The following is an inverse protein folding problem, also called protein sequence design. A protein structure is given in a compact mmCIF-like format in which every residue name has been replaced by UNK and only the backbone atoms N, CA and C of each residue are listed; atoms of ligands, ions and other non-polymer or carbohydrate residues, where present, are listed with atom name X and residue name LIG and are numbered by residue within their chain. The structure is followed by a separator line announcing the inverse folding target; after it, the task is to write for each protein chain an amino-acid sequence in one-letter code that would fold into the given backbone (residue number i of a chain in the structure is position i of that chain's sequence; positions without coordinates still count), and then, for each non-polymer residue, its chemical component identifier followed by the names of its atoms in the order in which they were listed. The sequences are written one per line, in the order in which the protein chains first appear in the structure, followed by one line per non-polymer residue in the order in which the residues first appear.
data_IF_816744497171
#
_entry.id   IF_816744497171
#
_cell.length_a   1.000
_cell.length_b   1.000
_cell.length_c   1.000
_cell.angle_alpha   90.00
_cell.angle_beta   90.00
_cell.angle_gamma   90.00
#
_symmetry.space_group_name_H-M   'P 1'
#
loop_
_entity.id
_entity.type
_entity.pdbx_description
1 polymer ?
#
# COMPACT_ATOMS: atom_id res chain seq x y z
N UNK A 1 -17.46 37.51 -20.85
CA UNK A 1 -16.26 36.79 -21.05
C UNK A 1 -16.27 35.65 -22.07
N UNK A 2 -15.94 35.63 -23.37
CA UNK A 2 -15.84 34.04 -24.04
C UNK A 2 -14.34 33.83 -23.53
N UNK A 3 -15.61 32.16 -23.08
CA UNK A 3 -14.47 31.37 -23.21
C UNK A 3 -13.70 30.73 -24.59
N UNK A 4 -12.72 31.21 -24.58
CA UNK A 4 -11.97 30.30 -26.09
C UNK A 4 -12.03 28.76 -25.53
N UNK A 5 -12.53 27.74 -26.21
CA UNK A 5 -12.14 26.74 -26.16
C UNK A 5 -10.95 26.49 -27.22
N UNK A 6 -10.08 25.87 -26.42
CA UNK A 6 -8.67 25.39 -27.06
C UNK A 6 -9.01 24.00 -27.79
N UNK A 7 -8.85 25.07 -29.28
CA UNK A 7 -9.59 23.61 -30.53
C UNK A 7 -8.67 22.04 -29.73
N UNK A 8 -9.62 20.93 -29.33
CA UNK A 8 -8.94 19.86 -29.05
C UNK A 8 -8.23 19.23 -30.29
N UNK A 9 -7.94 19.71 -31.25
CA UNK A 9 -6.64 19.43 -32.02
C UNK A 9 -5.30 19.61 -31.78
N UNK A 10 -4.97 20.71 -31.24
CA UNK A 10 -3.98 20.91 -30.45
C UNK A 10 -3.16 19.90 -29.44
N UNK A 11 -3.97 18.94 -28.62
CA UNK A 11 -4.01 18.50 -27.59
C UNK A 11 -3.33 17.12 -28.15
N UNK A 12 -3.87 16.36 -29.21
CA UNK A 12 -3.49 14.92 -29.89
C UNK A 12 -2.44 15.41 -30.45
N UNK A 13 -1.99 16.73 -30.76
CA UNK A 13 -0.43 16.48 -31.22
C UNK A 13 0.63 16.21 -30.76
N UNK A 14 0.17 16.22 -29.58
CA UNK A 14 1.60 16.76 -28.48
C UNK A 14 2.24 15.78 -27.38
N UNK A 15 1.60 14.61 -27.49
CA UNK A 15 1.71 13.76 -26.58
C UNK A 15 2.06 12.22 -27.55
N UNK A 16 2.69 11.28 -27.76
CA UNK A 16 3.00 10.13 -28.36
C UNK A 16 2.36 9.10 -27.55
N UNK A 17 2.08 8.04 -28.53
CA UNK A 17 1.45 6.65 -28.07
C UNK A 17 2.12 6.12 -26.78
N UNK A 18 1.77 5.99 -25.96
CA UNK A 18 2.12 5.39 -24.01
C UNK A 18 3.62 6.21 -24.17
N UNK A 19 3.29 7.05 -23.83
CA UNK A 19 4.40 8.27 -22.79
C UNK A 19 4.55 7.76 -21.62
N UNK A 20 5.67 8.02 -21.29
CA UNK A 20 6.62 7.41 -20.02
C UNK A 20 5.68 7.92 -18.71
N UNK A 21 5.32 8.64 -18.65
CA UNK A 21 3.96 9.58 -17.45
C UNK A 21 3.07 8.48 -17.77
N UNK A 22 2.11 8.53 -18.90
CA UNK A 22 1.09 7.28 -18.48
C UNK A 22 1.64 6.29 -18.57
N UNK A 23 2.46 5.27 -19.17
CA UNK A 23 2.86 4.26 -18.59
C UNK A 23 2.67 3.73 -16.88
N UNK A 24 3.54 5.00 -16.47
CA UNK A 24 3.60 5.05 -15.24
C UNK A 24 2.31 5.25 -13.95
N UNK A 25 1.26 5.89 -14.93
CA UNK A 25 0.24 6.64 -14.23
C UNK A 25 -0.90 5.54 -14.54
N UNK A 26 -0.96 4.25 -15.59
CA UNK A 26 -1.36 3.11 -15.63
C UNK A 26 -0.81 2.39 -14.51
N UNK A 27 0.35 2.34 -14.56
CA UNK A 27 0.78 0.78 -13.97
C UNK A 27 0.81 0.96 -12.23
N UNK A 28 0.63 2.77 -11.81
CA UNK A 28 0.84 3.19 -10.37
C UNK A 28 -0.73 2.56 -10.50
N UNK A 29 -1.50 3.27 -10.63
CA UNK A 29 -3.20 2.95 -10.06
C UNK A 29 -3.12 1.39 -10.18
N UNK A 30 -2.98 0.52 -11.11
CA UNK A 30 -2.94 -0.91 -11.02
C UNK A 30 -2.56 -1.68 -10.32
N UNK A 31 -1.22 -1.19 -9.72
CA UNK A 31 -0.44 -2.09 -8.70
C UNK A 31 -1.01 -1.67 -7.54
N UNK A 32 -1.51 -0.29 -7.38
CA UNK A 32 -2.29 -0.11 -6.46
C UNK A 32 -3.81 -0.60 -5.76
N UNK A 33 -4.49 -0.89 -6.98
CA UNK A 33 -5.61 -1.41 -6.89
C UNK A 33 -5.19 -3.24 -6.95
N UNK A 34 -4.50 -3.45 -7.66
CA UNK A 34 -4.07 -5.10 -7.01
C UNK A 34 -3.73 -5.45 -5.87
N UNK A 35 -2.56 -4.90 -5.12
CA UNK A 35 -2.11 -4.40 -3.62
C UNK A 35 -3.16 -4.06 -2.70
N UNK A 36 -4.53 -3.79 -3.07
CA UNK A 36 -5.32 -3.28 -1.90
C UNK A 36 -6.32 -4.41 -2.44
N UNK A 37 -6.59 -5.22 -3.36
CA UNK A 37 -7.19 -6.55 -3.06
C UNK A 37 -6.87 -7.55 -2.73
N UNK A 38 -5.34 -7.80 -3.18
CA UNK A 38 -4.73 -8.82 -2.50
C UNK A 38 -4.83 -8.52 -1.03
N UNK A 39 -4.56 -7.67 -0.28
CA UNK A 39 -4.46 -7.11 0.91
C UNK A 39 -6.04 -7.10 1.80
N UNK A 40 -6.95 -7.41 0.88
CA UNK A 40 -8.54 -7.56 1.31
C UNK A 40 -8.79 -9.19 1.99
N UNK A 41 -8.37 -9.91 0.87
CA UNK A 41 -8.03 -11.16 0.63
C UNK A 41 -7.12 -11.79 1.68
N UNK A 42 -6.31 -11.23 1.89
CA UNK A 42 -5.32 -11.83 2.88
C UNK A 42 -5.78 -11.31 4.36
N UNK A 43 -6.16 -10.13 4.55
CA UNK A 43 -6.92 -10.03 5.71
C UNK A 43 -8.69 -10.65 6.10
N UNK A 44 -9.22 -11.18 5.52
CA UNK A 44 -10.47 -12.10 5.53
C UNK A 44 -9.57 -13.46 5.69
N UNK A 45 -9.02 -13.65 5.19
CA UNK A 45 -8.70 -15.51 4.68
C UNK A 45 -6.93 -15.81 5.72
N UNK A 46 -6.34 -15.10 5.16
CA UNK A 46 -5.01 -15.21 6.79
C UNK A 46 -4.74 -14.28 7.75
N UNK A 47 -4.92 -13.51 7.60
CA UNK A 47 -4.53 -12.36 8.87
C UNK A 47 -4.92 -12.73 10.19
N UNK A 48 -6.35 -13.01 10.47
CA UNK A 48 -7.32 -13.42 11.64
C UNK A 48 -7.16 -15.45 11.25
N UNK A 49 -7.12 -15.58 10.87
CA UNK A 49 -6.85 -17.28 11.14
C UNK A 49 -5.03 -17.64 11.85
N UNK A 50 -4.07 -16.92 10.86
CA UNK A 50 -2.99 -16.79 11.21
C UNK A 50 -2.92 -15.93 12.74
N UNK A 51 -3.68 -14.97 13.25
CA UNK A 51 -3.83 -14.41 14.65
C UNK A 51 -4.53 -15.58 16.01
N UNK A 52 -5.43 -16.16 15.63
CA UNK A 52 -5.83 -17.38 16.70
C UNK A 52 -4.92 -18.21 16.55
N UNK A 53 -4.53 -18.76 15.59
CA UNK A 53 -3.47 -19.88 15.48
C UNK A 53 -1.94 -19.31 16.32
N UNK A 54 -1.84 -18.44 15.90
CA UNK A 54 -0.27 -18.37 16.95
C UNK A 54 -0.88 -17.60 18.56
N UNK A 55 -2.04 -17.27 18.78
CA UNK A 55 -2.34 -17.61 20.17
C UNK A 55 -2.12 -18.85 20.95
N UNK A 56 -2.99 -19.63 19.90
CA UNK A 56 -2.78 -21.21 20.51
C UNK A 56 -1.63 -21.58 20.35
N UNK A 57 -0.27 -21.46 19.52
CA UNK A 57 0.92 -21.96 19.40
C UNK A 57 1.64 -21.07 20.73
N UNK A 58 1.45 -19.80 21.32
CA UNK A 58 1.63 -19.37 22.63
C UNK A 58 1.24 -20.34 23.89
N UNK A 59 -0.11 -20.18 23.59
CA UNK A 59 -0.15 -21.51 25.23
C UNK A 59 0.58 -22.67 24.74
N UNK A 60 0.60 -23.04 23.61
CA UNK A 60 1.54 -24.41 23.91
C UNK A 60 3.27 -24.01 24.84
N UNK A 61 3.62 -23.10 23.44
CA UNK A 61 4.89 -22.33 24.18
C UNK A 61 4.70 -22.88 25.71
N UNK A 62 3.80 -21.87 26.38
CA UNK A 62 3.90 -21.43 27.64
C UNK A 62 3.82 -22.65 28.67
N UNK A 63 2.68 -23.78 27.99
CA UNK A 63 2.42 -24.95 29.33
C UNK A 63 3.87 -25.66 29.01
N UNK A 64 4.37 -26.10 27.77
CA UNK A 64 5.36 -26.54 27.24
C UNK A 64 6.59 -26.10 28.40
N UNK A 65 6.89 -24.94 28.51
CA UNK A 65 7.91 -24.18 29.60
C UNK A 65 7.65 -24.55 31.18
N UNK A 66 6.33 -24.26 31.37
CA UNK A 66 5.65 -25.18 32.56
C UNK A 66 6.57 -26.63 32.77
N UNK A 67 5.93 -27.07 31.82
CA UNK A 67 5.87 -28.52 31.81
C UNK A 67 7.77 -28.97 32.02
N UNK A 68 8.40 -27.93 31.77
CA UNK A 68 10.38 -28.10 31.49
C UNK A 68 10.35 -28.85 30.01
N UNK A 69 9.28 -28.95 29.52
CA UNK A 69 9.35 -30.12 28.03
C UNK A 69 10.28 -28.96 26.95
N UNK A 70 10.99 -28.56 26.90
CA UNK A 70 12.30 -28.11 25.95
C UNK A 70 12.00 -28.16 24.63
N UNK A 71 11.43 -29.83 24.24
CA UNK A 71 11.42 -29.98 22.86
C UNK A 71 10.18 -29.40 22.26
N UNK A 72 8.47 -29.72 23.61
CA UNK A 72 7.78 -28.80 23.22
C UNK A 72 8.13 -27.45 22.92
N UNK A 73 8.58 -26.67 23.52
CA UNK A 73 8.91 -25.18 23.57
C UNK A 73 9.34 -24.79 22.38
N UNK A 74 10.48 -25.26 21.62
CA UNK A 74 11.13 -25.68 20.63
C UNK A 74 10.21 -25.65 19.50
N UNK A 75 9.23 -26.42 19.21
CA UNK A 75 8.23 -26.54 18.34
C UNK A 75 7.58 -26.12 18.36
N UNK A 76 6.63 -25.26 19.93
CA UNK A 76 5.55 -24.06 19.80
C UNK A 76 6.57 -22.65 19.04
N UNK A 77 7.72 -22.44 19.10
CA UNK A 77 7.99 -21.48 18.90
C UNK A 77 8.44 -21.65 17.11
N UNK A 78 8.94 -22.67 16.33
CA UNK A 78 9.07 -23.06 15.31
C UNK A 78 7.48 -22.71 14.90
N UNK A 79 6.62 -22.93 15.17
CA UNK A 79 5.25 -22.89 14.71
C UNK A 79 5.16 -21.04 14.97
N UNK A 80 5.17 -20.72 15.70
CA UNK A 80 4.89 -19.01 15.88
C UNK A 80 5.76 -18.55 14.90
N UNK A 81 7.07 -18.79 14.58
CA UNK A 81 7.99 -18.49 13.83
C UNK A 81 7.20 -18.55 12.09
N UNK A 82 6.83 -19.55 11.83
CA UNK A 82 6.26 -19.59 10.35
C UNK A 82 4.59 -19.37 10.69
N UNK A 83 4.39 -18.95 11.40
CA UNK A 83 2.53 -18.50 11.55
C UNK A 83 2.93 -16.59 11.30
N UNK A 84 4.61 -15.91 11.47
CA UNK A 84 4.95 -14.63 11.84
C UNK A 84 4.88 -14.86 10.47
N UNK A 85 6.32 -15.74 9.73
CA UNK A 85 7.04 -15.48 8.60
C UNK A 85 5.87 -15.45 7.26
N UNK A 86 4.37 -16.32 7.66
CA UNK A 86 3.23 -16.36 6.55
C UNK A 86 2.95 -14.91 6.71
N UNK A 87 2.05 -14.49 8.10
CA UNK A 87 1.82 -13.26 7.74
C UNK A 87 2.14 -12.18 7.42
N UNK A 88 3.49 -12.14 7.68
CA UNK A 88 4.94 -11.32 7.27
C UNK A 88 5.17 -11.26 5.72
N UNK A 89 5.41 -11.98 5.01
CA UNK A 89 5.54 -12.28 3.94
C UNK A 89 3.88 -11.45 3.17
N UNK A 90 2.61 -11.87 3.57
CA UNK A 90 1.92 -11.76 2.54
C UNK A 90 1.17 -10.16 2.98
N UNK A 91 1.64 -9.38 4.31
CA UNK A 91 1.45 -8.21 4.57
C UNK A 91 2.34 -7.52 3.63
N UNK A 92 4.04 -7.55 3.78
CA UNK A 92 4.74 -6.96 2.76
C UNK A 92 4.50 -6.83 1.37
N UNK A 93 3.99 -8.02 0.86
CA UNK A 93 3.67 -8.23 -0.57
C UNK A 93 2.50 -7.16 -0.75
N UNK A 94 1.42 -6.92 0.00
CA UNK A 94 0.20 -5.71 -0.47
C UNK A 94 0.83 -4.71 -0.16
N UNK A 95 1.62 -4.20 0.44
CA UNK A 95 2.57 -2.79 1.43
C UNK A 95 3.28 -2.66 -0.14
N UNK A 96 4.32 -3.28 -0.40
CA UNK A 96 5.59 -3.01 -1.48
C UNK A 96 4.35 -2.68 -2.93
N UNK A 97 3.37 -3.52 -3.24
CA UNK A 97 2.57 -3.24 -4.13
C UNK A 97 2.16 -2.11 -4.23
N UNK A 98 1.52 -1.60 -2.97
CA UNK A 98 1.13 -0.39 -3.42
C UNK A 98 1.76 0.45 -3.37
N UNK A 99 2.94 0.82 -2.41
CA UNK A 99 4.29 1.44 -2.25
C UNK A 99 4.76 1.44 -3.93
N UNK A 100 4.88 0.45 -4.46
CA UNK A 100 5.62 0.80 -5.86
C UNK A 100 4.47 1.51 -6.70
N UNK A 101 2.99 1.25 -6.49
CA UNK A 101 2.28 1.78 -7.31
C UNK A 101 2.00 3.63 -6.45
N UNK A 102 2.11 3.89 -5.57
CA UNK A 102 2.33 5.40 -4.84
C UNK A 102 3.66 6.05 -5.49
N UNK A 103 4.64 5.21 -5.44
CA UNK A 103 5.76 5.41 -6.31
C UNK A 103 6.39 5.77 -7.54
N UNK A 104 5.22 5.21 -8.40
CA UNK A 104 5.12 5.21 -10.14
C UNK A 104 4.40 6.51 -10.07
N UNK A 105 3.20 6.61 -9.47
CA UNK A 105 2.11 7.80 -9.21
C UNK A 105 3.04 9.40 -9.05
N UNK A 106 3.87 9.20 -8.22
CA UNK A 106 4.66 10.19 -7.89
C UNK A 106 5.64 10.38 -8.96
N UNK A 107 6.47 9.88 -9.63
CA UNK A 107 7.78 9.55 -10.62
C UNK A 107 6.54 10.27 -11.69
N UNK A 108 5.60 9.95 -12.11
CA UNK A 108 4.89 10.22 -13.14
C UNK A 108 5.13 12.19 -13.21
N UNK A 109 4.41 11.82 -12.28
CA UNK A 109 4.20 13.55 -11.60
C UNK A 109 5.35 14.26 -12.05
N UNK A 110 6.13 14.09 -11.64
CA UNK A 110 7.88 14.65 -11.31
C UNK A 110 8.93 14.56 -13.58
N UNK A 111 7.80 13.76 -14.10
CA UNK A 111 7.87 13.11 -15.29
C UNK A 111 8.75 14.30 -16.37
N UNK A 112 7.92 15.70 -16.52
CA UNK A 112 7.63 17.10 -17.32
C UNK A 112 9.24 17.54 -17.08
N UNK A 113 10.23 17.57 -15.80
CA UNK A 113 10.92 17.86 -15.37
C UNK A 113 12.38 16.94 -15.45
N UNK A 114 11.84 15.91 -15.87
CA UNK A 114 12.81 15.16 -15.95
C UNK A 114 14.11 15.06 -17.14
N UNK A 115 15.17 15.46 -17.35
CA UNK A 115 16.04 15.86 -18.50
C UNK A 115 16.46 14.50 -19.53
N UNK A 116 15.76 13.35 -19.42
CA UNK A 116 16.40 12.43 -20.28
C UNK A 116 15.46 11.93 -21.93
N UNK A 117 16.12 11.43 -22.56
CA UNK A 117 15.46 10.99 -23.80
C UNK A 117 14.31 9.90 -23.62
N UNK A 118 12.85 10.72 -25.01
CA UNK A 118 11.83 9.73 -24.29
C UNK A 118 11.81 8.18 -24.65
N UNK A 119 13.21 7.84 -25.33
CA UNK A 119 13.33 6.65 -24.80
C UNK A 119 13.70 6.34 -23.65
N UNK A 120 14.51 6.72 -23.08
CA UNK A 120 14.96 6.23 -21.72
C UNK A 120 13.77 6.35 -20.70
N UNK A 121 13.25 7.46 -20.84
CA UNK A 121 11.83 7.39 -19.68
C UNK A 121 11.09 6.56 -20.07
N UNK A 122 11.02 5.89 -21.42
CA UNK A 122 9.60 5.12 -21.34
C UNK A 122 10.36 3.73 -21.18
N UNK A 123 11.49 3.43 -21.14
CA UNK A 123 12.25 2.19 -20.70
C UNK A 123 12.38 2.21 -18.86
N UNK A 124 12.55 3.57 -18.41
CA UNK A 124 12.69 3.59 -16.84
C UNK A 124 11.40 2.91 -16.16
N UNK A 125 10.24 3.92 -16.90
CA UNK A 125 8.90 3.48 -16.65
C UNK A 125 8.31 1.93 -16.41
N UNK A 126 8.85 1.35 -17.62
CA UNK A 126 8.31 -0.03 -17.99
C UNK A 126 9.12 -0.52 -16.93
N UNK A 127 10.44 -0.64 -16.74
CA UNK A 127 11.34 -1.10 -15.08
C UNK A 127 10.96 -1.00 -14.01
N UNK A 128 10.58 -0.12 -14.09
CA UNK A 128 9.94 0.30 -12.49
C UNK A 128 8.23 -0.43 -12.38
N UNK A 129 7.57 -0.40 -13.21
CA UNK A 129 6.60 -1.41 -13.17
C UNK A 129 6.53 -3.06 -13.05
N UNK A 130 7.83 -3.25 -13.83
CA UNK A 130 8.28 -4.47 -13.77
C UNK A 130 8.75 -4.41 -11.96
N UNK A 131 9.63 -3.86 -11.81
CA UNK A 131 9.86 -3.98 -10.67
C UNK A 131 9.23 -4.25 -9.70
N UNK A 132 8.06 -2.95 -9.77
CA UNK A 132 6.93 -2.94 -8.65
C UNK A 132 5.84 -4.04 -8.78
N UNK A 133 5.76 -5.27 -9.93
CA UNK A 133 5.40 -6.28 -9.88
C UNK A 133 6.18 -7.32 -9.23
N UNK A 134 7.37 -7.69 -9.46
CA UNK A 134 8.55 -8.61 -9.43
C UNK A 134 8.84 -8.47 -7.65
N UNK A 135 8.90 -7.25 -7.00
CA UNK A 135 9.24 -7.27 -5.95
C UNK A 135 8.31 -7.91 -4.48
N UNK A 136 6.86 -7.24 -4.97
CA UNK A 136 5.59 -8.10 -4.30
C UNK A 136 5.80 -9.64 -4.21
N UNK A 137 5.82 -10.03 -5.48
CA UNK A 137 5.52 -11.76 -6.12
C UNK A 137 6.75 -12.47 -5.25
N UNK A 138 7.97 -11.74 -5.27
CA UNK A 138 9.35 -12.28 -4.51
C UNK A 138 8.60 -12.61 -3.06
N UNK A 139 8.66 -11.43 -2.77
CA UNK A 139 8.32 -11.51 -1.11
C UNK A 139 7.24 -12.77 -0.72
N UNK A 140 6.16 -12.65 -1.93
CA UNK A 140 5.18 -13.88 -1.42
C UNK A 140 5.39 -14.84 -1.21
N UNK A 141 6.35 -15.15 -2.54
CA UNK A 141 7.41 -16.47 -2.23
C UNK A 141 7.78 -17.12 -1.28
N UNK A 142 9.00 -16.57 -0.65
CA UNK A 142 9.76 -16.42 0.62
C UNK A 142 9.11 -17.51 1.72
N UNK A 143 7.58 -17.48 1.97
CA UNK A 143 7.52 -18.69 3.04
C UNK A 143 6.81 -20.02 2.11
N UNK A 144 6.94 -19.47 0.97
CA UNK A 144 6.49 -21.08 0.12
C UNK A 144 7.63 -21.87 0.01
N UNK A 145 8.74 -21.09 -0.46
CA UNK A 145 9.95 -22.05 -1.31
C UNK A 145 10.70 -21.68 -0.31
N UNK A 146 10.51 -21.02 0.53
CA UNK A 146 12.03 -20.87 2.19
C UNK A 146 13.11 -21.17 0.92
N UNK A 147 14.47 -21.93 1.49
CA UNK A 147 16.16 -21.87 1.16
C UNK A 147 15.77 -23.34 0.27
N UNK A 148 14.49 -24.00 -0.63
CA UNK A 148 14.50 -24.65 -1.57
C UNK A 148 15.40 -24.62 -2.69
N UNK A 149 15.79 -25.53 -3.24
CA UNK A 149 16.91 -25.56 -4.44
C UNK A 149 17.80 -24.32 -3.90
N UNK A 150 18.14 -23.54 -3.30
CA UNK A 150 19.24 -22.18 -3.12
C UNK A 150 20.26 -23.27 -3.02
N UNK A 151 20.93 -22.26 -3.56
CA UNK A 151 22.86 -22.21 -3.25
C UNK A 151 23.58 -21.73 -1.89
N UNK A 152 22.39 -20.71 -1.51
CA UNK A 152 22.77 -20.34 0.18
C UNK A 152 22.65 -21.05 0.87
N UNK A 153 22.94 -21.12 2.15
CA UNK A 153 22.47 -21.21 3.61
C UNK A 153 21.47 -20.50 4.44
N UNK A 154 21.47 -19.53 3.83
CA UNK A 154 20.40 -18.33 4.57
C UNK A 154 19.59 -17.55 3.61
N UNK A 155 19.44 -17.51 2.26
CA UNK A 155 18.80 -17.07 1.31
C UNK A 155 18.30 -17.52 0.12
N UNK A 156 17.15 -17.64 0.17
CA UNK A 156 16.47 -18.36 -0.54
C UNK A 156 16.15 -17.55 -2.33
N UNK A 157 15.87 -18.28 -3.31
CA UNK A 157 15.50 -18.12 -4.82
C UNK A 157 14.10 -16.53 -4.70
N UNK A 158 13.54 -17.01 -3.77
CA UNK A 158 12.40 -15.55 -3.82
C UNK A 158 12.83 -14.24 -2.91
N UNK A 159 13.76 -14.93 -1.86
CA UNK A 159 14.25 -13.72 -1.48
C UNK A 159 15.17 -12.83 -2.63
N UNK A 160 16.03 -13.80 -3.18
CA UNK A 160 17.05 -12.79 -4.34
C UNK A 160 16.32 -12.51 -5.38
N UNK A 161 15.16 -12.96 -5.52
CA UNK A 161 14.11 -12.01 -6.77
C UNK A 161 13.46 -10.74 -6.51
N UNK A 162 13.00 -10.98 -4.97
CA UNK A 162 13.21 -9.28 -3.85
C UNK A 162 13.72 -8.74 -4.44
N UNK A 163 14.75 -8.97 -3.78
CA UNK A 163 15.96 -7.64 -3.77
C UNK A 163 17.17 -7.51 -5.02
N UNK A 164 16.77 -8.28 -5.74
CA UNK A 164 16.95 -7.96 -7.40
C UNK A 164 15.76 -7.10 -7.99
N UNK A 165 14.54 -7.06 -7.97
CA UNK A 165 13.85 -6.21 -7.84
C UNK A 165 13.48 -4.62 -7.03
N UNK A 166 13.64 -4.63 -6.06
CA UNK A 166 14.19 -3.63 -5.35
C UNK A 166 15.04 -2.79 -5.40
N UNK A 167 16.67 -3.68 -5.74
CA UNK A 167 18.04 -2.66 -6.54
C UNK A 167 17.76 -2.55 -8.15
N UNK A 168 16.52 -3.07 -8.65
CA UNK A 168 16.09 -2.39 -10.14
C UNK A 168 15.39 -1.11 -9.78
N UNK A 169 14.50 -1.26 -9.27
CA UNK A 169 13.91 0.19 -8.85
C UNK A 169 14.86 1.04 -8.04
N UNK A 170 15.79 1.14 -7.08
CA UNK A 170 16.50 2.17 -6.78
C UNK A 170 17.91 2.61 -8.11
N UNK A 171 18.06 1.44 -8.97
CA UNK A 171 18.91 1.97 -9.87
C UNK A 171 17.75 2.58 -11.16
N UNK A 172 16.35 2.38 -11.36
CA UNK A 172 15.54 3.02 -12.17
C UNK A 172 15.43 4.55 -11.29
N UNK A 173 15.06 4.90 -10.15
CA UNK A 173 15.00 6.20 -9.40
C UNK A 173 16.00 6.59 -9.09
N UNK A 174 17.81 6.18 -9.05
CA UNK A 174 18.71 7.35 -9.72
C UNK A 174 19.35 7.32 -10.76
N UNK A 175 18.52 6.91 -11.67
CA UNK A 175 18.28 7.55 -13.06
C UNK A 175 17.09 8.58 -13.15
N UNK A 176 16.38 8.30 -12.87
CA UNK A 176 15.08 9.46 -12.74
C UNK A 176 15.82 10.93 -12.00
N UNK A 177 16.22 10.64 -10.61
CA UNK A 177 16.74 11.56 -10.15
C UNK A 177 17.75 12.13 -11.00
N UNK A 178 18.89 11.24 -11.41
CA UNK A 178 20.11 11.76 -12.26
C UNK A 178 19.30 13.33 -13.85
N UNK A 179 18.13 12.79 -14.06
CA UNK A 179 17.59 13.20 -15.02
C UNK A 179 16.70 15.00 -14.28
N UNK A 180 16.08 14.86 -13.38
CA UNK A 180 15.63 15.51 -12.54
C UNK A 180 16.96 16.58 -11.87
N UNK A 181 18.02 16.14 -11.62
CA UNK A 181 19.14 16.92 -11.66
C UNK A 181 19.71 17.68 -12.77
N UNK A 182 19.88 17.10 -13.64
CA UNK A 182 20.17 17.87 -15.00
C UNK A 182 19.46 19.07 -15.22
N UNK A 183 17.81 19.16 -15.40
CA UNK A 183 17.00 20.18 -15.36
C UNK A 183 17.41 20.79 -14.63
N UNK A 184 17.30 21.15 -13.56
CA UNK A 184 17.91 21.98 -12.19
C UNK A 184 19.38 22.92 -12.92
N UNK A 185 20.19 22.34 -13.25
CA UNK A 185 20.80 22.63 -13.95
C UNK A 185 21.57 23.17 -15.32
N UNK A 186 20.06 22.98 -16.21
CA UNK A 186 19.45 23.39 -17.97
C UNK A 186 19.24 24.91 -17.71
N UNK A 187 18.27 25.04 -16.52
CA UNK A 187 17.76 26.38 -16.26
C UNK A 187 16.66 26.28 -16.61
N UNK A 188 16.22 24.65 -16.19
CA UNK A 188 14.57 24.98 -16.36
C UNK A 188 13.56 24.71 -17.94
N UNK A 189 15.00 24.31 -18.76
CA UNK A 189 14.27 23.12 -19.76
C UNK A 189 13.04 22.18 -19.77
N UNK A 190 12.15 22.86 -19.84
CA UNK A 190 10.70 21.26 -19.71
C UNK A 190 10.54 20.81 -20.80
N UNK A 191 11.06 19.31 -20.53
CA UNK A 191 11.15 18.13 -21.98
C UNK A 191 9.64 17.60 -22.13
N UNK A 192 9.25 17.98 -21.42
CA UNK A 192 6.56 17.62 -21.80
C UNK A 192 6.05 18.82 -21.50
N UNK A 193 5.23 18.80 -22.22
CA UNK A 193 4.56 20.62 -21.88
C UNK A 193 3.68 19.80 -20.61
N UNK A 194 3.80 21.07 -19.73
CA UNK A 194 2.92 21.05 -18.88
C UNK A 194 1.58 21.01 -19.02
N UNK A 195 0.79 20.47 -18.09
CA UNK A 195 -0.44 19.61 -18.18
C UNK A 195 -1.82 21.24 -17.88
N UNK A 196 -2.42 21.50 -18.58
CA UNK A 196 -2.93 22.85 -18.22
C UNK A 196 -3.77 22.79 -16.71
N UNK A 197 -3.81 23.71 -15.76
CA UNK A 197 -4.40 23.89 -14.63
C UNK A 197 -6.17 23.92 -14.76
N UNK A 198 -5.96 22.35 -14.72
CA UNK A 198 -7.46 21.93 -14.19
C UNK A 198 -8.34 22.40 -13.24
N UNK A 199 -8.88 22.97 -13.09
CA UNK A 199 -9.64 23.75 -12.00
C UNK A 199 -10.80 22.83 -11.60
N UNK A 200 -11.03 21.61 -12.05
CA UNK A 200 -12.44 21.00 -11.83
C UNK A 200 -12.67 20.49 -10.36
N UNK A 201 -13.83 19.59 -10.25
CA UNK A 201 -14.55 20.04 -8.78
C UNK A 201 -13.70 18.72 -8.17
N UNK A 202 -13.74 17.64 -9.00
CA UNK A 202 -12.84 16.06 -8.84
C UNK A 202 -11.72 16.56 -8.43
N UNK A 203 -10.53 17.30 -8.81
CA UNK A 203 -9.20 17.61 -8.59
C UNK A 203 -9.29 17.77 -6.73
N UNK A 204 -10.41 19.24 -7.21
CA UNK A 204 -10.68 20.10 -5.48
C UNK A 204 -10.79 18.97 -4.43
N UNK A 205 -11.73 18.30 -4.83
CA UNK A 205 -12.29 17.38 -3.84
C UNK A 205 -11.05 16.41 -3.24
N UNK A 206 -11.04 15.54 -4.38
CA UNK A 206 -9.47 14.78 -4.16
C UNK A 206 -8.26 15.30 -3.24
N UNK A 207 -7.94 16.79 -3.99
CA UNK A 207 -7.23 17.45 -2.92
C UNK A 207 -7.17 17.87 -1.62
N UNK A 208 -8.47 18.27 -1.42
CA UNK A 208 -8.77 18.89 0.18
C UNK A 208 -9.31 17.75 0.29
N UNK A 209 -9.75 16.84 0.08
CA UNK A 209 -10.19 15.10 1.29
C UNK A 209 -9.10 14.48 1.71
N UNK A 210 -7.83 14.46 0.60
CA UNK A 210 -6.59 13.48 0.57
C UNK A 210 -6.15 14.62 1.74
N UNK A 211 -5.63 15.71 1.46
CA UNK A 211 -5.26 16.73 3.15
C UNK A 211 -5.83 16.42 4.12
N UNK A 212 -7.22 16.44 4.27
CA UNK A 212 -7.73 16.46 5.34
C UNK A 212 -7.58 14.66 6.10
N UNK A 213 -7.49 13.79 5.12
CA UNK A 213 -7.47 12.73 5.37
C UNK A 213 -5.90 12.19 6.39
N UNK A 214 -4.74 12.96 5.48
CA UNK A 214 -3.39 13.07 6.24
C UNK A 214 -3.71 13.63 7.37
N UNK A 215 -4.26 14.74 7.59
CA UNK A 215 -4.38 15.76 9.21
C UNK A 215 -4.97 15.07 9.77
N UNK A 216 -5.75 14.25 9.66
CA UNK A 216 -6.62 13.50 10.61
C UNK A 216 -5.90 12.37 11.03
N UNK A 217 -4.58 11.43 9.86
CA UNK A 217 -3.96 10.28 10.54
C UNK A 217 -2.81 10.95 11.27
N UNK A 218 -2.30 12.13 10.93
CA UNK A 218 -1.79 12.55 11.91
C UNK A 218 -2.15 12.78 13.37
N UNK A 219 -2.99 13.52 13.47
CA UNK A 219 -3.57 13.64 14.57
C UNK A 219 -3.56 12.54 15.19
N UNK A 220 -4.15 11.79 15.33
CA UNK A 220 -5.21 10.38 15.15
C UNK A 220 -3.53 10.06 15.62
N UNK A 221 -2.18 10.03 15.36
CA UNK A 221 -1.14 8.97 15.08
C UNK A 221 0.06 9.90 16.58
N UNK A 222 -0.74 10.94 16.65
CA UNK A 222 0.07 11.83 17.80
C UNK A 222 -0.64 11.79 19.02
N UNK A 223 -1.90 11.60 19.12
CA UNK A 223 -2.76 11.14 20.25
C UNK A 223 -2.13 9.81 20.67
N UNK A 224 -2.37 9.22 19.43
CA UNK A 224 -1.98 7.52 19.90
C UNK A 224 -1.02 7.46 20.83
N UNK A 225 0.21 7.78 20.40
CA UNK A 225 1.37 7.73 20.50
C UNK A 225 1.57 8.42 21.79
N UNK A 226 1.38 9.37 22.46
CA UNK A 226 0.92 10.35 23.44
C UNK A 226 0.59 9.81 24.48
N UNK A 227 -1.30 9.07 24.33
CA UNK A 227 -1.33 8.78 25.14
C UNK A 227 -1.82 7.14 25.49
N UNK A 228 -1.30 6.73 24.54
CA UNK A 228 -1.74 5.01 24.84
C UNK A 228 -0.37 4.38 24.59
N UNK A 229 0.47 4.48 23.25
CA UNK A 229 1.57 3.32 22.84
C UNK A 229 2.56 3.26 24.20
N UNK A 230 2.83 4.25 25.26
CA UNK A 230 3.69 3.92 26.39
C UNK A 230 3.22 2.98 27.44
N UNK A 231 1.71 3.65 27.19
CA UNK A 231 0.83 2.22 28.16
C UNK A 231 1.25 0.76 27.96
N UNK A 232 0.79 0.19 26.54
CA UNK A 232 0.45 -0.91 25.79
C UNK A 232 2.00 -1.32 26.20
N UNK A 233 3.10 -0.97 25.72
CA UNK A 233 4.42 -0.98 26.14
C UNK A 233 4.86 -1.73 27.49
N UNK A 234 4.50 -0.78 28.24
CA UNK A 234 4.65 -1.16 29.93
C UNK A 234 4.02 -2.58 30.07
N UNK A 235 2.70 -2.85 29.54
CA UNK A 235 1.62 -3.91 29.55
C UNK A 235 2.40 -4.52 29.01
N UNK A 236 2.76 -4.73 27.79
CA UNK A 236 3.29 -5.75 27.46
C UNK A 236 4.62 -6.69 28.25
N UNK A 237 5.30 -6.07 28.35
CA UNK A 237 6.60 -6.36 29.48
C UNK A 237 5.88 -7.10 30.59
N UNK A 238 4.48 -6.45 31.37
CA UNK A 238 4.22 -6.71 32.50
C UNK A 238 3.45 -8.33 32.11
N UNK A 239 2.72 -8.21 31.12
CA UNK A 239 2.20 -9.72 30.52
C UNK A 239 3.31 -11.05 30.42
N UNK A 240 4.03 -10.30 29.94
CA UNK A 240 5.62 -11.09 29.31
C UNK A 240 5.81 -11.90 30.72
N UNK A 241 6.09 -10.70 31.53
CA UNK A 241 6.99 -11.34 32.99
C UNK A 241 6.50 -12.17 33.66
N UNK A 242 4.66 -12.37 33.50
CA UNK A 242 3.83 -12.94 34.26
C UNK A 242 3.42 -13.84 33.93
N UNK A 243 3.97 -14.30 32.07
CA UNK A 243 3.82 -15.44 31.48
C UNK A 243 5.01 -16.46 31.78
N UNK A 244 6.26 -15.76 32.14
CA UNK A 244 7.48 -16.34 32.41
C UNK A 244 7.73 -16.90 34.11
N UNK A 245 6.52 -16.21 34.46
CA UNK A 245 6.31 -16.99 35.90
C UNK A 245 5.60 -18.36 36.32
N UNK A 246 6.26 -19.55 35.77
CA UNK A 246 5.81 -21.14 35.95
C UNK A 246 4.78 -21.49 36.95
N UNK A 247 5.10 -20.76 38.09
CA UNK A 247 4.44 -21.21 39.53
C UNK A 247 2.88 -21.23 39.84
N UNK A 248 2.50 -20.62 38.19
CA UNK A 248 0.35 -20.24 38.78
C UNK A 248 0.04 -20.51 37.10
N UNK A 249 0.14 -22.24 37.17
CA UNK A 249 -0.43 -22.98 35.42
C UNK A 249 -2.17 -21.91 35.31
N UNK A 250 -1.99 -22.12 36.29
CA UNK A 250 -3.80 -21.48 36.21
C UNK A 250 -3.89 -19.83 35.99
N UNK A 251 -2.78 -19.19 35.80
CA UNK A 251 -2.76 -17.66 35.10
C UNK A 251 -1.98 -17.98 33.70
N UNK A 252 -1.71 -18.75 32.87
CA UNK A 252 -0.57 -19.07 31.99
C UNK A 252 -1.99 -18.61 30.62
N UNK A 253 -2.98 -19.05 30.31
CA UNK A 253 -4.34 -19.20 29.81
C UNK A 253 -4.93 -17.72 29.67
N UNK A 254 -4.64 -16.84 31.27
CA UNK A 254 -5.37 -15.63 31.53
C UNK A 254 -4.32 -14.74 30.68
N UNK A 255 -3.15 -14.73 30.88
CA UNK A 255 -1.74 -13.73 30.39
C UNK A 255 -1.60 -14.18 29.12
N UNK A 256 -1.72 -15.24 28.25
CA UNK A 256 -2.09 -15.39 26.84
C UNK A 256 -3.12 -14.51 26.25
N UNK A 257 -4.11 -14.72 26.64
CA UNK A 257 -5.47 -13.91 26.22
C UNK A 257 -5.02 -12.68 26.82
N UNK A 258 -4.93 -11.72 27.72
CA UNK A 258 -4.27 -10.50 28.00
C UNK A 258 -3.39 -9.78 27.22
N UNK A 259 -2.04 -10.94 26.21
CA UNK A 259 -1.43 -10.66 25.65
C UNK A 259 -1.73 -10.18 24.35
N UNK A 260 -2.60 -11.39 24.17
CA UNK A 260 -3.27 -11.57 22.29
C UNK A 260 -4.32 -10.22 22.42
N UNK A 261 -5.23 -10.20 23.37
CA UNK A 261 -6.08 -8.68 23.09
C UNK A 261 -5.24 -6.99 23.12
N UNK A 262 -3.99 -7.32 23.32
CA UNK A 262 -3.04 -6.17 23.28
C UNK A 262 -2.60 -6.04 22.03
N UNK A 263 -1.76 -6.67 21.85
CA UNK A 263 -1.72 -7.25 20.40
C UNK A 263 -2.77 -6.62 19.01
N UNK A 264 -3.87 -7.17 19.73
CA UNK A 264 -5.05 -6.66 18.83
C UNK A 264 -5.42 -5.43 18.90
N UNK A 265 -5.39 -4.61 19.75
CA UNK A 265 -5.71 -3.20 20.43
C UNK A 265 -4.74 -2.37 19.76
N UNK A 266 -3.31 -2.49 19.91
CA UNK A 266 -1.94 -1.71 19.17
C UNK A 266 -2.33 -2.14 17.61
N UNK A 267 -2.97 -3.03 17.17
CA UNK A 267 -2.61 -3.35 15.73
C UNK A 267 -3.90 -2.39 15.09
N UNK A 268 -5.18 -2.86 15.74
CA UNK A 268 -6.37 -1.66 15.02
C UNK A 268 -5.84 0.03 14.89
N UNK A 269 -4.79 0.26 15.89
CA UNK A 269 -4.46 1.76 15.88
C UNK A 269 -3.71 1.84 15.05
N UNK A 270 -2.61 1.29 15.17
CA UNK A 270 -1.78 1.67 13.94
C UNK A 270 -1.91 1.48 12.49
N UNK A 271 -3.18 0.20 12.21
CA UNK A 271 -3.84 -0.17 10.64
C UNK A 271 -4.60 1.45 10.41
N UNK A 272 -4.80 1.63 11.15
CA UNK A 272 -6.04 2.88 10.92
C UNK A 272 -5.67 3.80 11.00
N UNK A 273 -4.31 4.55 11.64
CA UNK A 273 -3.40 5.18 11.12
C UNK A 273 -2.93 5.15 9.87
N UNK A 274 -2.55 4.03 9.49
CA UNK A 274 -1.72 4.28 8.46
C UNK A 274 -2.66 4.07 7.16
N UNK A 275 -4.05 3.94 7.10
CA UNK A 275 -4.53 3.30 6.01
C UNK A 275 -5.35 4.98 5.84
N UNK A 276 -5.69 6.16 6.98
CA UNK A 276 -6.09 7.48 6.48
C UNK A 276 -4.94 8.20 6.12
N UNK A 277 -3.81 8.07 6.30
CA UNK A 277 -2.38 8.41 5.64
C UNK A 277 -2.37 8.06 4.36
N UNK A 278 -2.86 6.76 4.13
CA UNK A 278 -1.83 5.86 2.64
C UNK A 278 -3.50 6.30 1.52
N UNK A 279 -4.54 6.49 2.34
CA UNK A 279 -5.64 7.10 1.05
C UNK A 279 -5.93 8.38 0.88
N UNK A 280 -5.32 9.14 2.20
CA UNK A 280 -5.10 10.74 2.05
C UNK A 280 -3.51 10.87 0.94
N UNK A 281 -2.74 10.44 1.05
CA UNK A 281 -1.47 10.20 0.10
C UNK A 281 -2.37 10.37 -1.74
N UNK A 282 -2.98 9.10 -1.82
CA UNK A 282 -3.90 8.04 -2.60
C UNK A 282 -4.70 9.28 -3.17
N UNK A 283 -5.34 9.94 -2.85
CA UNK A 283 -6.73 10.94 -2.92
C UNK A 283 -5.56 12.04 -3.71
N UNK A 284 -4.60 12.60 -2.87
CA UNK A 284 -4.07 14.06 -3.17
C UNK A 284 -3.16 13.66 -4.79
N UNK A 285 -2.89 12.41 -4.53
CA UNK A 285 -1.86 11.66 -5.88
C UNK A 285 -2.90 11.76 -7.00
N UNK A 286 -4.11 11.02 -7.21
CA UNK A 286 -5.26 10.80 -7.82
C UNK A 286 -6.12 11.75 -8.79
N UNK A 287 -5.80 13.40 -7.74
CA UNK A 287 -6.06 15.14 -7.87
C UNK A 287 -4.97 15.43 -9.00
N UNK A 288 -4.35 14.78 -9.20
CA UNK A 288 -3.26 15.40 -10.58
C UNK A 288 -3.52 13.79 -11.88
N UNK A 289 -3.81 13.24 -11.83
CA UNK A 289 -4.05 11.92 -12.82
C UNK A 289 -5.72 12.29 -13.10
N UNK A 290 -6.78 13.08 -12.85
CA UNK A 290 -7.85 13.94 -13.24
C UNK A 290 -7.84 13.92 -14.61
N UNK A 291 -6.73 14.86 -15.12
CA UNK A 291 -6.68 15.17 -16.23
C UNK A 291 -6.45 14.17 -17.53
N UNK A 292 -6.19 12.68 -16.99
CA UNK A 292 -5.35 12.11 -17.65
C UNK A 292 -7.18 10.66 -17.94
N UNK A 293 -8.26 10.73 -16.44
CA UNK A 293 -9.24 10.23 -16.51
C UNK A 293 -10.35 10.13 -17.68
N UNK A 294 -10.42 9.77 -18.76
CA UNK A 294 -11.29 10.10 -19.85
C UNK A 294 -12.77 9.14 -19.47
N UNK A 295 -13.43 10.41 -18.74
CA UNK A 295 -14.85 9.57 -18.45
C UNK A 295 -15.91 11.15 -18.39
N UNK A 296 -17.02 10.48 -18.24
CA UNK A 296 -17.77 12.12 -18.50
C UNK A 296 -17.91 12.62 -16.73
N UNK A 297 -17.84 13.75 -16.81
CA UNK A 297 -17.82 14.69 -15.63
C UNK A 297 -18.60 14.04 -14.66
N UNK A 298 -20.08 13.39 -14.64
CA UNK A 298 -21.13 12.45 -14.14
C UNK A 298 -19.96 11.28 -13.57
N UNK A 299 -19.29 10.50 -13.94
CA UNK A 299 -18.71 9.46 -13.74
C UNK A 299 -17.42 9.69 -13.10
N UNK A 300 -16.72 10.65 -13.31
CA UNK A 300 -15.48 11.09 -12.19
C UNK A 300 -16.04 11.24 -11.24
N UNK A 301 -17.28 12.41 -11.06
CA UNK A 301 -18.05 12.85 -9.45
C UNK A 301 -17.93 11.40 -9.03
N UNK A 302 -18.61 10.91 -9.62
CA UNK A 302 -19.37 9.06 -8.56
C UNK A 302 -18.03 8.86 -8.11
N UNK A 303 -16.62 8.13 -9.04
CA UNK A 303 -15.55 7.53 -8.26
C UNK A 303 -14.95 8.41 -8.09
N UNK A 304 -14.82 9.88 -7.03
CA UNK A 304 -14.32 10.42 -6.26
C UNK A 304 -15.09 10.45 -5.24
N UNK A 305 -15.91 10.72 -4.82
CA UNK A 305 -17.12 10.20 -4.07
C UNK A 305 -17.00 8.54 -3.65
N UNK A 306 -17.15 7.60 -4.08
CA UNK A 306 -16.94 6.50 -3.77
C UNK A 306 -15.37 6.49 -3.67
N UNK A 307 -14.78 6.74 -4.07
CA UNK A 307 -12.84 6.62 -3.14
C UNK A 307 -12.89 7.29 -1.81
N UNK A 308 -13.46 8.60 -1.79
CA UNK A 308 -13.14 9.58 -0.62
C UNK A 308 -14.33 8.92 0.36
N UNK A 309 -15.35 8.51 0.26
CA UNK A 309 -16.43 7.05 1.19
C UNK A 309 -15.36 5.99 1.75
N UNK A 310 -15.02 5.46 0.73
CA UNK A 310 -14.34 4.27 1.04
C UNK A 310 -13.18 4.50 1.84
N UNK A 311 -12.15 5.50 2.00
CA UNK A 311 -10.98 5.62 2.24
C UNK A 311 -11.88 6.72 3.62
N UNK A 312 -12.59 6.48 4.39
CA UNK A 312 -13.60 7.25 5.63
C UNK A 312 -13.74 6.02 5.71
N UNK A 313 -14.62 5.24 5.50
CA UNK A 313 -15.27 4.01 6.33
C UNK A 313 -14.40 2.97 6.26
N UNK A 314 -13.14 2.83 5.72
CA UNK A 314 -12.19 1.68 5.96
C UNK A 314 -11.69 1.81 7.75
N UNK A 315 -10.80 3.19 7.50
CA UNK A 315 -9.80 3.38 8.92
C UNK A 315 -10.99 3.27 10.33
N UNK A 316 -11.91 4.17 10.14
CA UNK A 316 -13.04 4.10 11.19
C UNK A 316 -13.60 2.79 11.79
N UNK A 317 -13.71 2.18 11.07
CA UNK A 317 -14.21 0.93 11.10
C UNK A 317 -13.42 -0.50 11.56
N UNK A 318 -12.68 0.01 11.20
CA UNK A 318 -11.19 -1.31 11.67
C UNK A 318 -10.75 -0.66 13.29
N UNK A 319 -11.33 1.04 13.62
CA UNK A 319 -10.71 1.32 14.88
C UNK A 319 -12.46 0.56 16.00
N UNK A 320 -13.56 0.59 14.77
CA UNK A 320 -14.54 -0.17 15.78
C UNK A 320 -14.63 -1.73 15.65
N UNK A 321 -13.70 -2.01 14.91
CA UNK A 321 -13.78 -3.78 15.34
C UNK A 321 -13.23 -4.34 16.53
N UNK A 322 -12.74 -3.51 17.44
CA UNK A 322 -12.46 -3.68 19.13
C UNK A 322 -13.67 -3.83 20.12
N UNK A 323 -14.90 -3.42 19.23
CA UNK A 323 -16.03 -2.90 20.12
C UNK A 323 -17.45 -3.42 19.42
N UNK A 324 -17.00 -4.19 18.18
CA UNK A 324 -18.16 -4.70 17.45
C UNK A 324 -17.77 -5.70 16.61
N UNK A 325 -17.04 -6.07 16.82
CA UNK A 325 -16.30 -7.46 16.24
C UNK A 325 -16.03 -7.38 14.75
N UNK A 326 -16.91 -8.86 14.37
CA UNK A 326 -16.77 -8.87 12.80
C UNK A 326 -17.87 -7.76 11.85
N UNK A 327 -18.78 -7.69 12.40
CA UNK A 327 -19.50 -6.50 11.95
C UNK A 327 -18.88 -5.39 11.32
N UNK A 328 -18.13 -4.77 12.25
CA UNK A 328 -17.34 -3.32 12.02
C UNK A 328 -16.43 -4.07 11.12
N UNK A 329 -15.34 -5.41 10.95
CA UNK A 329 -14.78 -5.97 10.02
C UNK A 329 -14.82 -5.79 8.73
N UNK A 330 -16.67 -6.20 8.49
CA UNK A 330 -16.93 -6.55 7.47
C UNK A 330 -17.63 -4.98 6.54
N UNK A 331 -17.65 -4.34 7.56
CA UNK A 331 -17.98 -2.67 7.10
C UNK A 331 -16.55 -2.32 6.30
N UNK A 332 -15.21 -2.38 7.49
CA UNK A 332 -14.07 -2.17 6.63
C UNK A 332 -13.74 -3.03 5.25
N UNK A 333 -14.03 -4.05 5.41
CA UNK A 333 -13.66 -4.16 4.28
C UNK A 333 -14.67 -3.68 2.97
N UNK A 334 -15.88 -3.39 3.16
CA UNK A 334 -17.10 -2.66 2.71
C UNK A 334 -16.02 -1.62 2.23
N UNK A 335 -15.57 -0.85 2.61
CA UNK A 335 -14.46 0.57 2.53
C UNK A 335 -13.70 0.32 2.01
N UNK A 336 -12.57 -0.95 2.45
CA UNK A 336 -11.58 -1.75 0.87
C UNK A 336 -12.05 -1.48 -0.23
N UNK A 337 -12.79 -2.19 -0.53
CA UNK A 337 -13.57 -2.64 -1.70
C UNK A 337 -14.06 -1.55 -2.39
N UNK A 338 -14.67 -0.29 -1.87
CA UNK A 338 -14.90 1.37 -2.83
C UNK A 338 -14.03 1.72 -2.93
N UNK A 339 -12.63 1.65 -2.11
CA UNK A 339 -11.35 2.37 -2.46
C UNK A 339 -11.20 1.72 -3.94
N UNK A 340 -11.35 0.15 -3.66
CA UNK A 340 -10.75 -0.83 -5.46
C UNK A 340 -11.64 -0.31 -6.19
N UNK A 341 -13.09 -0.93 -6.21
CA UNK A 341 -13.59 -0.22 -7.46
C UNK A 341 -13.85 1.13 -7.62
N UNK A 342 -13.53 2.19 -7.09
CA UNK A 342 -13.21 3.78 -7.61
C UNK A 342 -12.01 3.59 -8.33
N UNK A 343 -10.96 3.23 -7.92
CA UNK A 343 -9.70 3.00 -8.45
C UNK A 343 -9.65 2.13 -9.69
N UNK A 344 -10.19 1.13 -10.24
CA UNK A 344 -10.78 0.15 -11.25
C UNK A 344 -11.24 1.33 -12.43
N UNK A 345 -12.68 1.94 -11.34
CA UNK A 345 -13.40 2.77 -12.84
C UNK A 345 -12.78 4.46 -13.09
N UNK A 346 -11.53 5.07 -12.24
CA UNK A 346 -10.61 5.38 -12.61
C UNK A 346 -9.52 5.09 -14.16
N UNK A 347 -9.39 3.57 -13.42
CA UNK A 347 -8.44 3.16 -14.26
C UNK A 347 -9.03 2.86 -15.82
N UNK A 348 -9.87 2.08 -16.06
CA UNK A 348 -11.02 2.16 -17.18
C UNK A 348 -11.05 3.42 -18.17
N UNK A 349 -10.97 5.24 -17.06
CA UNK A 349 -11.06 5.99 -17.89
C UNK A 349 -9.50 6.41 -18.18
N UNK A 350 -8.69 5.72 -17.52
CA UNK A 350 -7.11 5.98 -18.27
C UNK A 350 -6.77 5.48 -19.33
N UNK A 351 -7.06 3.85 -19.35
CA UNK A 351 -7.32 3.03 -20.95
C UNK A 351 -8.25 4.06 -21.74
N UNK A 352 -8.89 4.38 -21.43
CA UNK A 352 -10.32 5.09 -22.67
C UNK A 352 -9.60 6.33 -23.33
N UNK A 353 -8.52 7.24 -22.54
CA UNK A 353 -7.86 8.19 -22.85
C UNK A 353 -6.80 7.57 -23.72
N UNK A 354 -5.81 6.58 -23.28
CA UNK A 354 -5.06 6.37 -24.20
C UNK A 354 -5.27 5.45 -25.60
N UNK A 355 -6.53 4.47 -25.56
CA UNK A 355 -6.47 4.27 -27.11
C UNK A 355 -7.46 5.37 -27.50
N UNK A 356 -8.22 6.24 -27.02
CA UNK A 356 -9.06 7.21 -27.99
C UNK A 356 -7.65 8.00 -28.83
N UNK A 357 -6.26 8.60 -28.28
CA UNK A 357 -5.41 9.21 -28.79
C UNK A 357 -4.53 7.88 -29.57
N UNK A 358 -4.45 6.78 -29.44
CA UNK A 358 -3.88 5.76 -30.41
C UNK A 358 -4.35 5.66 -31.82
N UNK A 359 -6.23 5.47 -31.10
CA UNK A 359 -7.27 5.57 -32.50
C UNK A 359 -6.55 7.18 -33.70
N UNK A 360 -6.41 7.97 -32.69
CA UNK A 360 -6.59 9.24 -33.42
C UNK A 360 -5.25 9.97 -34.26
N UNK A 361 -4.00 8.69 -33.92
CA UNK A 361 -2.62 8.62 -34.68
C UNK A 361 -2.78 7.64 -35.59
N UNK A 362 -3.70 6.80 -35.79
CA UNK A 362 -3.42 5.91 -36.64
C UNK A 362 -4.48 6.16 -37.45
#
# INVERSE_FOLDING_TARGET
MVTEAIPVKTISAALPAMSARRILIFGGIALIAMGMLFGDVFAVFVLHQNGGATGAALMQAANAAAAQDAAGVKTAFAQIGNLMEDRGTKVDSHVHMIDAGYLALLVALVQPYVLLSQAKKKLLAKLLIIGGLLLPVGIFLIHYVGLAYSPFSAIGWASVLADSAGALLIVCLAYEGLGLWRYFRSGGLVSEPEMPRERSWERRALLSGGTLLILLGFLHGAWYSAFRLYHHENHEIYILKRMSDFGNESAIQSEVNEYGMLQVEKAVHIAAHSHIIEFGLLAILLSFVQPFVFLSEQWKRRWVKVLLLGSVILPLFVLLELRFGLLAGGIADLGGLLVIIALVGMLVGVVRYTGRLDGEAA
#
